data_IF_495073111530
#
_entry.id   IF_495073111530
#
_cell.length_a   1.000
_cell.length_b   1.000
_cell.length_c   1.000
_cell.angle_alpha   90.00
_cell.angle_beta   90.00
_cell.angle_gamma   90.00
#
_symmetry.space_group_name_H-M   'P 1'
#
loop_
_entity.id
_entity.type
_entity.pdbx_description
1 polymer ?
#
# COMPACT_ATOMS: atom_id res chain seq x y z
N UNK A 1 -0.67 -13.39 -15.02
CA UNK A 1 -1.02 -13.49 -13.25
C UNK A 1 -0.42 -12.44 -12.92
N UNK A 2 0.11 -11.26 -13.82
CA UNK A 2 0.04 -9.99 -12.71
C UNK A 2 -0.28 -8.51 -12.99
N UNK A 3 -1.73 -8.96 -13.62
CA UNK A 3 -2.39 -7.55 -13.42
C UNK A 3 -3.23 -7.58 -12.16
N UNK A 4 -3.59 -8.17 -11.57
CA UNK A 4 -4.80 -8.69 -10.76
C UNK A 4 -4.17 -8.45 -9.13
N UNK A 5 -2.63 -8.67 -9.06
CA UNK A 5 -1.85 -8.68 -7.89
C UNK A 5 -1.31 -7.46 -7.70
N UNK A 6 -0.94 -6.58 -9.27
CA UNK A 6 -0.46 -5.18 -9.54
C UNK A 6 -1.67 -4.06 -8.96
N UNK A 7 -2.90 -4.34 -9.29
CA UNK A 7 -3.96 -3.74 -8.90
C UNK A 7 -4.04 -3.91 -7.79
N UNK A 8 -4.21 -4.97 -7.14
CA UNK A 8 -4.87 -5.36 -5.91
C UNK A 8 -3.69 -4.90 -5.00
N UNK A 9 -2.20 -4.60 -5.06
CA UNK A 9 -1.71 -4.19 -4.32
C UNK A 9 -1.85 -2.82 -4.40
N UNK A 10 -1.85 -1.89 -5.62
CA UNK A 10 -2.06 -0.23 -5.79
C UNK A 10 -3.20 0.00 -4.62
N UNK A 11 -4.33 -1.08 -4.64
CA UNK A 11 -5.69 -0.78 -4.30
C UNK A 11 -5.59 -0.59 -2.80
N UNK A 12 -4.66 -1.95 -1.91
CA UNK A 12 -4.58 -2.20 -0.84
C UNK A 12 -3.88 -1.13 -0.35
N UNK A 13 -2.54 -0.57 -0.74
CA UNK A 13 -1.61 0.55 -0.56
C UNK A 13 -2.27 2.05 0.00
N UNK A 14 -3.35 2.26 -0.98
CA UNK A 14 -3.94 3.45 -1.43
C UNK A 14 -5.57 3.23 -0.33
N UNK A 15 -5.99 2.13 0.28
CA UNK A 15 -6.89 1.94 1.19
C UNK A 15 -6.59 2.11 2.62
N UNK A 16 -5.21 1.43 2.79
CA UNK A 16 -4.13 1.99 3.92
C UNK A 16 -3.90 2.85 4.34
N UNK A 17 -3.35 3.45 3.18
CA UNK A 17 -3.44 5.01 3.54
C UNK A 17 -4.36 6.06 3.59
N UNK A 18 -5.28 5.85 3.50
CA UNK A 18 -6.84 6.84 3.23
C UNK A 18 -7.21 6.10 4.95
N UNK A 19 -6.94 5.03 5.68
CA UNK A 19 -7.17 4.20 6.57
C UNK A 19 -6.36 5.08 8.03
N UNK A 20 -5.14 4.91 8.17
CA UNK A 20 -3.62 5.37 8.56
C UNK A 20 -4.16 7.00 8.59
N UNK A 21 -4.66 7.80 7.96
CA UNK A 21 -4.74 8.92 7.92
C UNK A 21 -5.87 9.60 8.74
N UNK A 22 -7.13 8.82 8.67
CA UNK A 22 -8.46 8.83 9.54
C UNK A 22 -7.89 8.68 10.81
N UNK A 23 -7.17 6.94 11.08
CA UNK A 23 -6.81 7.14 12.30
C UNK A 23 -5.84 7.71 13.46
N UNK A 24 -4.93 8.61 12.72
CA UNK A 24 -3.97 9.32 13.25
C UNK A 24 -5.04 10.99 13.66
N UNK A 25 -6.01 11.44 12.36
CA UNK A 25 -6.64 11.99 12.56
C UNK A 25 -7.48 11.95 13.52
N UNK A 26 -7.62 10.29 14.44
CA UNK A 26 -8.63 10.02 15.14
C UNK A 26 -7.95 10.35 16.70
N UNK A 27 -6.90 10.72 16.63
CA UNK A 27 -5.82 10.82 17.87
C UNK A 27 -5.08 9.42 18.06
N UNK A 28 -5.33 8.18 17.28
CA UNK A 28 -4.75 7.17 17.30
C UNK A 28 -3.24 6.70 16.50
N UNK A 29 -2.57 7.60 16.84
CA UNK A 29 -1.60 7.88 15.97
C UNK A 29 -0.98 6.64 15.73
N UNK A 30 -0.50 6.07 16.83
CA UNK A 30 0.40 4.63 16.96
C UNK A 30 -0.15 3.59 16.06
N UNK A 31 -1.25 3.14 15.97
CA UNK A 31 -2.22 2.60 14.96
C UNK A 31 -2.11 3.12 13.48
N UNK A 32 -2.18 4.29 13.79
CA UNK A 32 -2.68 5.09 12.08
C UNK A 32 -0.91 4.65 11.52
N UNK A 33 0.16 4.78 12.33
CA UNK A 33 1.53 4.75 11.55
C UNK A 33 1.31 3.25 11.47
N UNK A 34 1.03 2.49 12.01
CA UNK A 34 1.27 0.73 11.44
C UNK A 34 0.17 0.56 10.03
N UNK A 35 -0.75 1.30 9.79
CA UNK A 35 -1.42 1.57 8.93
C UNK A 35 -0.80 2.05 7.41
N UNK A 36 -0.02 3.26 7.46
CA UNK A 36 1.19 3.42 7.06
C UNK A 36 2.39 3.15 6.58
N UNK A 37 3.22 1.94 7.38
CA UNK A 37 4.06 1.43 7.25
C UNK A 37 3.61 0.48 6.33
N UNK A 38 2.05 -0.24 6.55
CA UNK A 38 1.83 -1.68 5.36
C UNK A 38 1.08 -1.20 4.03
N UNK A 39 0.69 0.55 4.01
CA UNK A 39 0.96 1.06 2.66
C UNK A 39 1.84 1.34 1.69
N UNK A 40 3.26 1.81 2.63
CA UNK A 40 4.55 1.45 1.79
C UNK A 40 4.98 0.22 1.74
N UNK A 41 4.64 -0.93 2.22
CA UNK A 41 4.91 -2.23 2.02
C UNK A 41 4.16 -2.71 0.67
N UNK A 42 3.26 -2.52 0.57
CA UNK A 42 1.62 -2.86 -0.85
C UNK A 42 2.45 -1.55 -1.36
N UNK A 43 2.65 -0.69 -1.40
CA UNK A 43 3.65 0.06 -2.75
C UNK A 43 5.07 -0.52 -2.90
N UNK A 44 5.82 -1.07 -2.70
CA UNK A 44 6.99 -1.56 -2.64
C UNK A 44 6.59 -2.90 -3.65
N UNK A 45 5.72 -3.42 -3.01
CA UNK A 45 5.38 -4.88 -3.53
C UNK A 45 4.92 -4.53 -5.14
N UNK A 46 4.17 -3.33 -5.39
CA UNK A 46 3.34 -3.09 -6.40
C UNK A 46 4.97 -2.60 -7.86
N UNK A 47 5.60 -1.75 -6.75
CA UNK A 47 6.86 -1.16 -7.57
C UNK A 47 7.73 -2.15 -8.13
N UNK A 48 7.59 -3.55 -7.37
CA UNK A 48 8.64 -4.55 -7.84
C UNK A 48 7.88 -5.40 -8.81
N UNK A 49 5.94 -5.37 -8.97
CA UNK A 49 5.46 -6.32 -10.15
C UNK A 49 5.79 -5.33 -11.20
N UNK A 50 5.69 -3.92 -10.71
CA UNK A 50 6.28 -2.73 -11.96
C UNK A 50 7.22 -3.06 -12.77
N UNK A 51 8.44 -2.78 -12.31
CA UNK A 51 9.63 -3.28 -12.61
C UNK A 51 9.75 -4.61 -13.17
N UNK A 52 9.49 -5.79 -12.83
CA UNK A 52 9.51 -7.22 -13.58
C UNK A 52 9.09 -7.27 -14.85
N UNK A 53 7.93 -6.23 -14.69
CA UNK A 53 7.31 -6.45 -16.29
C UNK A 53 7.83 -5.53 -17.42
N UNK A 54 9.16 -4.70 -17.26
CA UNK A 54 9.97 -4.00 -17.88
C UNK A 54 10.67 -5.04 -18.37
N UNK A 55 11.29 -6.33 -17.84
CA UNK A 55 12.74 -7.10 -18.21
C UNK A 55 12.07 -8.35 -19.36
N UNK A 56 10.78 -8.64 -19.43
CA UNK A 56 10.46 -9.52 -20.66
C UNK A 56 10.27 -8.42 -21.64
#
# INVERSE_FOLDING_TARGET
>A
MNKILRLGSLFFSMVLLVFGIIRIMSGRENSGVFYLIAAVGFYIIYFSYKRSQGKD
#
